data_IF_963040714850
#
_entry.id   IF_963040714850
#
_cell.length_a   1.000
_cell.length_b   1.000
_cell.length_c   1.000
_cell.angle_alpha   90.00
_cell.angle_beta   90.00
_cell.angle_gamma   90.00
#
_symmetry.space_group_name_H-M   'P 1'
#
loop_
_entity.id
_entity.type
_entity.pdbx_description
1 polymer ?
#
# COMPACT_ATOMS: atom_id res chain seq x y z
N UNK A 1 11.04 4.06 2.94
CA UNK A 1 9.18 3.91 3.13
C UNK A 1 9.35 3.12 1.79
N UNK A 2 8.00 1.98 2.00
CA UNK A 2 7.75 1.54 1.35
C UNK A 2 5.96 1.41 0.57
N UNK A 3 6.13 1.80 -0.85
CA UNK A 3 4.32 2.08 -1.03
C UNK A 3 3.85 1.09 -1.65
N UNK A 4 2.13 0.71 -1.46
CA UNK A 4 1.90 -0.26 -1.71
C UNK A 4 1.92 -0.98 -2.99
N UNK A 5 1.48 -2.03 -3.71
CA UNK A 5 1.73 -2.34 -4.96
C UNK A 5 0.32 -2.33 -5.02
N UNK A 6 0.00 -2.19 -6.37
CA UNK A 6 -1.22 -2.64 -7.41
C UNK A 6 -2.32 -2.89 -6.72
N UNK A 7 -3.26 -2.25 -6.63
CA UNK A 7 -5.09 -2.85 -5.98
C UNK A 7 -5.75 -3.02 -7.46
N UNK A 8 -6.81 -4.26 -7.10
CA UNK A 8 -8.19 -4.19 -7.93
C UNK A 8 -8.28 -3.04 -8.77
N UNK A 9 -8.78 -1.57 -8.26
CA UNK A 9 -9.19 -0.23 -8.51
C UNK A 9 -8.20 0.21 -9.33
N UNK A 10 -7.09 -0.07 -9.13
CA UNK A 10 -5.77 0.74 -9.94
C UNK A 10 -5.72 0.05 -11.40
N UNK A 11 -5.68 -1.15 -11.00
CA UNK A 11 -5.83 -2.03 -12.21
C UNK A 11 -7.12 -1.63 -13.30
N UNK A 12 -8.60 -1.10 -12.75
CA UNK A 12 -9.53 -0.89 -13.71
C UNK A 12 -9.59 0.65 -13.40
N UNK A 13 -8.36 1.74 -13.32
CA UNK A 13 -8.18 2.73 -13.10
C UNK A 13 -9.62 3.89 -12.79
N UNK A 14 -9.72 3.02 -11.85
CA UNK A 14 -10.87 3.61 -10.63
C UNK A 14 -9.97 4.48 -9.90
N UNK A 15 -10.79 5.36 -9.13
CA UNK A 15 -9.95 6.72 -7.83
C UNK A 15 -10.29 5.67 -6.31
N UNK A 16 -9.21 5.28 -5.72
CA UNK A 16 -9.66 4.33 -4.71
C UNK A 16 -9.60 4.91 -3.54
N UNK A 17 -9.21 6.64 -3.42
CA UNK A 17 -9.33 7.67 -2.14
C UNK A 17 -8.93 6.49 -0.80
N UNK A 18 -9.90 6.62 0.26
CA UNK A 18 -9.93 5.96 1.52
C UNK A 18 -10.36 4.70 1.43
N UNK A 19 -11.16 3.96 0.28
CA UNK A 19 -11.72 3.16 -0.11
C UNK A 19 -10.91 1.58 -0.06
N UNK A 20 -11.43 0.96 0.55
CA UNK A 20 -9.97 -0.08 0.91
C UNK A 20 -10.46 -1.20 -0.35
N UNK A 21 -9.65 -0.83 -1.33
CA UNK A 21 -9.24 -1.74 -2.64
C UNK A 21 -8.46 -3.11 -2.42
N UNK A 22 -8.80 -4.45 -2.41
CA UNK A 22 -8.05 -5.17 -2.23
C UNK A 22 -6.66 -5.11 -3.07
N UNK A 23 -5.67 -5.65 -2.96
CA UNK A 23 -4.50 -5.96 -3.32
C UNK A 23 -4.52 -6.94 -5.04
N UNK A 24 -4.15 -6.16 -6.08
CA UNK A 24 -4.33 -7.34 -6.97
C UNK A 24 -2.69 -8.30 -6.74
N UNK A 25 -3.06 -9.22 -7.58
CA UNK A 25 -2.32 -10.50 -7.85
C UNK A 25 -0.86 -9.67 -8.18
N UNK A 26 -0.79 -8.91 -8.80
CA UNK A 26 0.40 -8.19 -9.02
C UNK A 26 1.43 -7.21 -8.17
N UNK A 27 0.30 -6.55 -7.45
CA UNK A 27 0.82 -5.78 -6.15
C UNK A 27 1.53 -6.50 -4.84
N UNK A 28 0.81 -7.79 -5.19
CA UNK A 28 1.54 -8.72 -3.94
C UNK A 28 2.73 -9.54 -4.51
N UNK A 29 2.78 -9.39 -5.68
CA UNK A 29 4.59 -9.18 -6.43
C UNK A 29 5.66 -8.30 -6.57
N UNK A 30 4.19 -7.30 -6.26
CA UNK A 30 5.73 -5.98 -6.12
C UNK A 30 5.80 -6.27 -4.84
N UNK A 31 5.19 -6.58 -3.99
CA UNK A 31 5.50 -6.42 -2.42
C UNK A 31 6.65 -7.86 -2.06
N UNK A 32 6.49 -8.83 -2.86
CA UNK A 32 7.37 -9.74 -2.69
C UNK A 32 8.97 -9.67 -3.97
N UNK A 33 8.71 -8.50 -4.55
CA UNK A 33 10.51 -7.80 -5.30
C UNK A 33 11.06 -6.84 -4.09
N UNK A 34 10.15 -6.25 -3.19
CA UNK A 34 10.31 -5.61 -2.21
C UNK A 34 11.53 -5.92 -1.18
N UNK A 35 10.96 -6.77 -0.41
CA UNK A 35 10.99 -7.61 0.64
C UNK A 35 13.01 -8.83 0.03
N UNK A 36 12.69 -9.27 -1.08
CA UNK A 36 13.57 -10.01 -1.45
C UNK A 36 15.08 -8.95 -1.78
N UNK A 37 14.66 -7.73 -2.21
CA UNK A 37 15.46 -6.47 -2.20
C UNK A 37 16.02 -5.67 -0.61
N UNK A 38 14.98 -5.68 0.14
CA UNK A 38 15.59 -6.24 1.54
C UNK A 38 16.48 -6.97 2.19
N UNK A 39 16.05 -8.45 2.44
CA UNK A 39 16.31 -9.16 2.74
C UNK A 39 18.15 -9.33 1.85
N UNK A 40 18.12 -9.22 1.13
CA UNK A 40 19.49 -9.59 0.35
C UNK A 40 20.65 -8.19 0.74
N UNK A 41 19.91 -7.21 1.02
CA UNK A 41 20.68 -5.81 1.91
C UNK A 41 21.11 -6.03 3.49
N UNK A 42 20.19 -7.36 3.49
CA UNK A 42 20.13 -7.64 5.67
C UNK A 42 19.16 -5.96 6.13
N UNK A 43 19.05 -5.45 5.63
CA UNK A 43 18.12 -4.32 6.33
C UNK A 43 17.42 -4.88 7.77
N UNK A 44 17.34 -4.46 8.89
CA UNK A 44 16.65 -4.52 9.49
C UNK A 44 15.99 -3.56 10.54
N UNK A 45 14.75 -4.03 10.72
CA UNK A 45 13.88 -2.64 11.74
C UNK A 45 13.64 -2.53 12.78
N UNK A 46 13.41 -1.55 13.82
CA UNK A 46 13.37 -1.53 15.03
C UNK A 46 11.44 -1.77 15.52
N UNK A 47 11.17 -0.55 14.12
CA UNK A 47 9.80 -0.17 14.71
C UNK A 47 9.25 -0.59 13.05
N UNK A 48 7.82 -0.33 12.62
CA UNK A 48 6.88 -0.35 11.54
C UNK A 48 5.96 1.00 11.38
N UNK A 49 5.53 1.46 10.62
CA UNK A 49 4.49 2.45 10.94
C UNK A 49 3.45 2.05 9.37
N UNK A 50 2.15 2.32 9.78
CA UNK A 50 1.44 1.71 8.35
C UNK A 50 -0.28 2.76 8.44
N UNK A 51 -0.48 2.78 7.31
CA UNK A 51 -2.41 3.78 7.28
C UNK A 51 -3.02 2.36 7.84
N UNK A 52 -3.95 3.16 8.42
CA UNK A 52 -5.21 1.85 8.62
C UNK A 52 -5.71 1.18 7.37
N UNK A 53 -5.46 1.60 6.40
CA UNK A 53 -5.96 1.03 4.73
C UNK A 53 -5.29 -0.46 4.74
N UNK A 54 -6.32 -1.28 4.64
CA UNK A 54 -6.38 -3.03 4.82
C UNK A 54 -5.01 -3.31 3.34
N UNK A 55 -5.40 -2.58 2.49
CA UNK A 55 -4.04 -2.82 0.98
C UNK A 55 -2.83 -2.60 1.98
N UNK A 56 -2.05 -1.64 2.47
CA UNK A 56 -0.88 -1.44 2.93
C UNK A 56 -1.15 -2.00 4.01
N UNK A 57 -1.15 -2.42 4.72
CA UNK A 57 -1.38 -3.51 6.28
C UNK A 57 -0.69 -4.80 5.25
N UNK A 58 -1.55 -5.51 4.33
CA UNK A 58 -1.21 -6.34 3.95
C UNK A 58 0.20 -6.15 3.14
N UNK A 59 0.66 -5.51 2.16
CA UNK A 59 2.14 -5.12 1.69
C UNK A 59 3.04 -5.33 2.44
N UNK A 60 2.85 -4.48 4.15
CA UNK A 60 3.39 -4.56 5.17
C UNK A 60 3.82 -6.04 5.87
N UNK A 61 2.78 -6.81 6.22
CA UNK A 61 2.35 -8.17 6.06
C UNK A 61 3.71 -9.03 5.74
N UNK A 62 3.23 -9.03 4.35
CA UNK A 62 4.18 -9.98 3.51
C UNK A 62 5.60 -9.50 3.73
N UNK A 63 5.95 -8.24 4.11
CA UNK A 63 7.40 -7.26 3.88
C UNK A 63 8.01 -8.57 4.65
N UNK A 64 7.17 -7.97 5.78
CA UNK A 64 7.57 -8.39 7.74
C UNK A 64 8.17 -9.66 7.84
N UNK A 65 6.93 -10.92 7.06
CA UNK A 65 7.31 -12.07 6.97
C UNK A 65 8.13 -13.05 6.48
N UNK A 66 8.54 -12.32 5.01
CA UNK A 66 10.17 -12.53 4.37
C UNK A 66 11.03 -11.62 4.97
N UNK A 67 11.33 -11.42 5.41
CA UNK A 67 12.36 -10.77 5.97
C UNK A 67 12.43 -11.22 7.64
N UNK A 68 11.32 -12.00 8.10
CA UNK A 68 11.45 -12.77 9.26
C UNK A 68 11.65 -11.65 10.45
N UNK A 69 10.82 -10.89 10.70
CA UNK A 69 10.46 -9.88 11.52
C UNK A 69 9.19 -9.75 11.96
N UNK A 70 8.04 -10.49 11.59
CA UNK A 70 6.56 -10.62 11.99
C UNK A 70 6.25 -10.06 13.74
N UNK A 71 7.61 -10.31 14.24
CA UNK A 71 7.04 -9.55 15.56
C UNK A 71 6.84 -8.21 16.09
N UNK A 72 7.69 -7.32 15.34
CA UNK A 72 7.88 -5.95 14.88
C UNK A 72 6.76 -4.96 15.47
N UNK A 73 7.16 -4.40 16.77
CA UNK A 73 6.17 -3.43 16.53
C UNK A 73 5.55 -2.25 15.76
N UNK A 74 4.30 -2.33 15.49
CA UNK A 74 3.24 -1.97 14.37
C UNK A 74 2.34 -1.13 14.68
N UNK A 75 2.74 0.54 14.56
CA UNK A 75 1.80 1.77 14.71
C UNK A 75 1.30 2.08 13.20
N UNK A 76 -0.30 2.01 13.61
CA UNK A 76 -1.16 2.18 12.75
C UNK A 76 -1.54 4.11 13.04
N UNK A 77 -1.86 4.53 12.11
CA UNK A 77 -2.46 6.08 12.09
C UNK A 77 -3.23 6.27 10.73
N UNK A 78 -4.18 7.22 11.00
CA UNK A 78 -5.20 7.81 9.92
C UNK A 78 -4.23 8.73 9.24
N UNK A 79 -3.16 9.42 9.79
CA UNK A 79 -2.25 10.25 9.11
C UNK A 79 -1.49 9.70 7.85
N UNK A 80 -1.01 8.56 7.96
CA UNK A 80 -0.65 8.05 6.88
C UNK A 80 -1.50 7.62 5.59
N UNK A 81 -3.05 8.00 6.00
CA UNK A 81 -3.81 7.92 4.81
C UNK A 81 -3.24 9.03 3.84
N UNK A 82 -2.90 8.46 2.52
CA UNK A 82 -2.89 9.12 0.71
C UNK A 82 -4.28 9.97 0.55
N UNK A 83 -4.39 11.43 0.33
CA UNK A 83 -5.24 12.20 -0.10
C UNK A 83 -5.56 12.17 -1.65
N UNK A 84 -6.63 12.12 -1.82
CA UNK A 84 -7.04 12.14 -3.79
C UNK A 84 -6.79 13.84 -3.84
N UNK A 85 -6.05 14.60 -4.47
CA UNK A 85 -5.88 15.84 -4.26
C UNK A 85 -5.80 16.00 -5.77
N UNK A 86 -7.18 15.45 -6.56
CA UNK A 86 -7.48 16.03 -7.74
C UNK A 86 -9.18 15.97 -7.79
N UNK A 87 -10.53 16.58 -7.36
CA UNK A 87 -11.93 16.14 -7.44
C UNK A 87 -12.07 17.60 -8.51
N UNK A 88 -11.31 18.17 -9.37
CA UNK A 88 -11.63 19.76 -10.23
C UNK A 88 -11.77 19.23 -11.79
N UNK A 89 -11.86 17.37 -11.93
CA UNK A 89 -11.62 17.32 -13.25
C UNK A 89 -13.18 16.45 -13.68
N UNK A 90 -13.90 16.42 -13.01
CA UNK A 90 -15.23 15.38 -13.26
C UNK A 90 -16.44 16.22 -12.87
N UNK A 91 -16.98 17.47 -13.27
CA UNK A 91 -17.78 18.49 -13.47
C UNK A 91 -18.65 19.20 -15.37
N UNK A 92 -17.12 18.86 -16.38
CA UNK A 92 -17.90 19.38 -17.20
C UNK A 92 -18.05 18.74 -18.42
N UNK A 93 -18.38 17.31 -18.56
CA UNK A 93 -18.76 17.00 -19.26
C UNK A 93 -20.22 16.10 -19.49
N UNK A 94 -21.24 16.66 -18.50
CA UNK A 94 -22.63 16.61 -18.47
C UNK A 94 -23.93 17.14 -18.67
N UNK A 95 -22.83 18.10 -19.68
CA UNK A 95 -24.25 19.11 -20.76
C UNK A 95 -23.53 19.13 -21.68
N UNK A 96 -24.30 18.14 -22.48
CA UNK A 96 -24.32 18.77 -24.08
C UNK A 96 -25.57 17.44 -24.54
#
# INVERSE_FOLDING_TARGET
MVRHGETAWNKENKLCGWFNAPSSKKGIQEALAADQTLKRKGYQFDTAHTSVLTRVQHTLKVILEEIEQSSLPVEKTLRLRGIVKHLDKLSDEATM
#
